data_IF_349634926041
#
_entry.id   IF_349634926041
#
_cell.length_a   1.000
_cell.length_b   1.000
_cell.length_c   1.000
_cell.angle_alpha   90.00
_cell.angle_beta   90.00
_cell.angle_gamma   90.00
#
_symmetry.space_group_name_H-M   'P 1'
#
loop_
_entity.id
_entity.type
_entity.pdbx_description
1 polymer ?
#
# COMPACT_ATOMS: atom_id res chain seq x y z
N UNK A 1 -8.29 23.29 -4.34
CA UNK A 1 -7.16 22.96 -3.54
C UNK A 1 -6.91 23.64 -2.11
N UNK A 2 -7.13 23.44 -1.13
CA UNK A 2 -6.33 24.35 -0.22
C UNK A 2 -5.09 24.82 -0.29
N UNK A 3 -4.59 26.06 0.80
CA UNK A 3 -3.21 26.46 0.39
C UNK A 3 -2.32 25.51 0.74
N UNK A 4 -2.54 24.46 2.07
CA UNK A 4 -1.79 23.47 2.06
C UNK A 4 -1.58 22.33 1.12
N UNK A 5 -2.37 21.93 0.53
CA UNK A 5 -2.11 21.37 -0.68
C UNK A 5 -1.54 21.81 -1.69
N UNK A 6 -1.64 23.15 -2.33
CA UNK A 6 -1.06 23.90 -3.17
C UNK A 6 0.46 24.26 -2.87
N UNK A 7 0.52 23.90 -1.82
CA UNK A 7 2.51 23.84 -1.27
C UNK A 7 3.01 23.02 -1.36
N UNK A 8 1.79 21.66 -0.84
CA UNK A 8 2.60 20.34 -0.99
C UNK A 8 3.00 20.51 -2.70
N UNK A 9 1.80 20.65 -3.65
CA UNK A 9 2.14 20.15 -4.71
C UNK A 9 3.33 21.37 -5.49
N UNK A 10 3.17 22.18 -5.22
CA UNK A 10 4.02 23.29 -5.88
C UNK A 10 5.54 23.06 -5.18
N UNK A 11 5.96 21.96 -3.86
CA UNK A 11 7.12 21.51 -3.46
C UNK A 11 8.01 20.57 -4.39
N UNK A 12 6.72 19.84 -5.04
CA UNK A 12 6.98 18.05 -5.76
C UNK A 12 8.36 18.69 -6.84
N UNK A 13 7.98 19.64 -7.74
CA UNK A 13 8.85 20.04 -9.03
C UNK A 13 10.31 19.81 -8.88
N UNK A 14 10.81 20.20 -7.84
CA UNK A 14 12.22 20.37 -7.15
C UNK A 14 13.24 19.36 -6.98
N UNK A 15 12.28 18.34 -6.07
CA UNK A 15 13.17 16.67 -6.43
C UNK A 15 11.78 15.67 -5.83
N UNK A 16 11.00 15.19 -7.29
CA UNK A 16 9.86 14.49 -6.92
C UNK A 16 10.14 13.50 -5.77
N UNK A 17 10.75 12.60 -6.10
CA UNK A 17 11.07 11.46 -4.93
C UNK A 17 11.56 11.84 -3.57
N UNK A 18 12.83 12.63 -3.44
CA UNK A 18 12.98 13.14 -1.99
C UNK A 18 11.85 13.91 -1.41
N UNK A 19 10.95 14.34 -2.05
CA UNK A 19 9.59 15.33 -1.66
C UNK A 19 8.87 14.51 -1.59
N UNK A 20 8.07 13.18 -1.97
CA UNK A 20 7.42 12.48 -2.15
C UNK A 20 6.07 11.85 -0.56
N UNK A 21 5.32 12.55 -0.21
CA UNK A 21 4.37 12.51 0.89
C UNK A 21 4.24 11.43 1.34
N UNK A 22 4.41 10.15 0.52
CA UNK A 22 3.71 8.71 0.43
C UNK A 22 5.09 7.82 0.83
N UNK A 23 5.90 8.41 0.18
CA UNK A 23 7.66 7.78 0.38
C UNK A 23 8.44 8.30 1.68
N UNK A 24 8.34 9.78 1.82
CA UNK A 24 9.05 10.91 2.68
C UNK A 24 8.59 11.66 3.19
N UNK A 25 7.01 11.42 4.61
CA UNK A 25 6.29 12.70 4.66
C UNK A 25 7.13 13.42 5.13
N UNK A 26 8.11 13.26 6.12
CA UNK A 26 9.28 14.74 6.97
C UNK A 26 9.64 15.53 5.91
N UNK A 27 10.33 15.06 5.01
CA UNK A 27 11.01 15.78 4.03
C UNK A 27 9.73 16.50 3.15
N UNK A 28 8.71 16.23 3.13
CA UNK A 28 7.82 16.46 2.32
C UNK A 28 6.92 17.50 3.07
N UNK A 29 6.70 17.37 4.07
CA UNK A 29 6.30 18.81 5.11
C UNK A 29 7.43 19.91 5.60
N UNK A 30 8.31 19.14 5.72
CA UNK A 30 8.94 20.66 5.59
C UNK A 30 9.56 21.60 4.56
N UNK A 31 9.26 20.93 3.33
CA UNK A 31 9.49 21.37 2.26
C UNK A 31 8.09 22.15 1.27
N UNK A 32 6.68 21.46 1.94
CA UNK A 32 5.53 22.15 2.22
C UNK A 32 5.62 23.64 2.76
N UNK A 33 6.27 23.72 4.52
CA UNK A 33 6.38 24.75 5.55
C UNK A 33 6.96 25.69 4.92
N UNK A 34 8.29 25.34 3.65
CA UNK A 34 8.89 26.23 3.39
C UNK A 34 8.26 27.12 2.22
N UNK A 35 7.14 26.37 1.26
CA UNK A 35 6.61 26.82 0.22
C UNK A 35 5.33 27.59 1.12
N UNK A 36 4.68 27.34 1.66
CA UNK A 36 3.83 28.61 2.94
C UNK A 36 4.60 29.63 3.35
N UNK A 37 5.57 29.44 3.74
CA UNK A 37 6.36 30.76 4.41
C UNK A 37 6.34 31.48 3.48
N UNK A 38 7.14 31.23 1.67
CA UNK A 38 7.48 31.75 0.74
C UNK A 38 6.51 32.75 0.23
N UNK A 39 4.90 31.88 0.04
CA UNK A 39 3.60 32.45 -0.37
C UNK A 39 3.13 33.98 1.05
N UNK A 40 3.51 33.39 2.22
CA UNK A 40 3.05 34.34 3.50
C UNK A 40 4.10 35.71 3.26
N UNK A 41 5.41 35.15 2.82
CA UNK A 41 6.23 36.76 2.56
C UNK A 41 6.08 37.26 2.01
N UNK A 42 5.29 36.65 0.73
CA UNK A 42 4.92 37.52 -0.81
C UNK A 42 3.49 38.18 -0.88
N UNK A 43 2.89 37.75 0.43
CA UNK A 43 1.66 38.41 1.05
C UNK A 43 0.66 37.63 0.16
N UNK A 44 0.77 36.65 -0.31
CA UNK A 44 -0.46 35.23 -1.16
C UNK A 44 -1.45 35.01 0.01
N UNK A 45 -0.63 34.79 1.20
CA UNK A 45 -1.35 34.24 2.07
C UNK A 45 -1.18 35.42 3.14
N UNK A 46 -2.82 35.55 4.33
CA UNK A 46 -2.64 36.03 5.64
C UNK A 46 -2.28 35.45 6.51
N UNK A 47 -1.79 36.12 7.77
CA UNK A 47 -1.52 35.89 8.84
C UNK A 47 -2.27 34.21 9.52
N UNK A 48 -3.94 34.55 9.33
CA UNK A 48 -4.68 33.34 9.87
C UNK A 48 -4.35 32.23 8.85
N UNK A 49 -4.94 32.58 7.90
CA UNK A 49 -4.16 31.28 6.35
C UNK A 49 -3.08 30.70 6.55
N UNK A 50 -1.82 30.85 6.76
CA UNK A 50 -0.66 30.82 6.90
C UNK A 50 -0.86 29.83 8.16
N UNK A 51 -1.01 30.37 9.18
CA UNK A 51 -1.30 29.36 10.65
C UNK A 51 -1.77 28.37 10.42
N UNK A 52 -3.41 28.55 10.01
CA UNK A 52 -4.44 26.99 9.08
C UNK A 52 -3.75 26.25 8.28
N UNK A 53 -2.67 26.60 7.15
CA UNK A 53 -2.25 26.02 6.25
C UNK A 53 -1.09 25.14 7.37
N UNK A 54 -0.31 25.67 8.31
CA UNK A 54 0.69 25.11 8.63
C UNK A 54 0.54 24.19 9.86
N UNK A 55 -0.51 24.01 10.19
CA UNK A 55 -1.29 23.15 11.02
C UNK A 55 -2.47 22.27 10.34
N UNK A 56 -2.81 22.24 9.52
CA UNK A 56 -3.59 20.94 8.57
C UNK A 56 -2.56 19.97 8.07
N UNK A 57 -3.24 19.15 8.48
CA UNK A 57 -2.66 17.58 8.57
C UNK A 57 -2.47 17.38 6.76
N UNK A 58 -1.53 16.20 7.10
CA UNK A 58 -0.78 16.22 5.26
C UNK A 58 -2.18 14.95 4.64
N UNK A 59 -2.92 15.71 3.98
CA UNK A 59 -3.78 14.60 3.55
C UNK A 59 -3.26 14.10 2.42
N UNK A 60 -2.87 12.66 2.57
CA UNK A 60 -1.91 12.02 1.27
C UNK A 60 -3.10 11.47 1.16
N UNK A 61 -3.71 11.51 0.12
CA UNK A 61 -4.66 10.42 -0.55
C UNK A 61 -3.89 9.20 -0.86
N UNK A 62 -3.61 8.01 -0.19
CA UNK A 62 -3.42 6.83 -0.30
C UNK A 62 -3.04 6.33 -2.01
N UNK A 63 -2.15 6.93 -2.24
CA UNK A 63 -1.98 6.71 -3.55
C UNK A 63 -2.86 5.49 -4.77
N UNK A 64 -3.05 6.33 -6.09
CA UNK A 64 -3.66 5.82 -6.85
C UNK A 64 -3.69 3.93 -6.85
N UNK A 65 -3.74 2.96 -6.07
CA UNK A 65 -4.62 2.22 -5.68
C UNK A 65 -6.05 2.25 -5.83
N UNK A 66 -6.32 2.21 -7.07
CA UNK A 66 -7.98 2.55 -7.08
C UNK A 66 -8.18 0.93 -7.08
N UNK A 67 -8.17 0.65 -6.01
CA UNK A 67 -9.23 -0.79 -5.92
C UNK A 67 -10.94 0.32 -5.78
N UNK A 68 -11.13 0.11 -7.51
CA UNK A 68 -12.66 0.82 -8.22
C UNK A 68 -13.52 -0.02 -6.50
N UNK A 69 -14.26 0.95 -6.04
CA UNK A 69 -14.99 0.71 -4.38
C UNK A 69 -15.96 -0.20 -5.69
N UNK A 70 -16.02 -1.03 -6.47
CA UNK A 70 -16.86 -2.38 -7.13
C UNK A 70 -16.03 -3.52 -7.53
N UNK A 71 -14.78 -2.92 -7.10
CA UNK A 71 -13.38 -4.50 -7.60
C UNK A 71 -13.66 -5.29 -8.92
N UNK A 72 -13.94 -4.02 -9.92
CA UNK A 72 -14.14 -4.13 -11.30
C UNK A 72 -12.92 -3.94 -12.29
N UNK A 73 -11.76 -4.10 -11.62
CA UNK A 73 -10.48 -4.31 -12.41
C UNK A 73 -10.33 -4.75 -13.72
N UNK A 74 -10.73 -6.12 -13.42
CA UNK A 74 -10.72 -7.01 -14.63
C UNK A 74 -11.71 -6.45 -15.37
N UNK A 75 -13.08 -6.61 -15.39
CA UNK A 75 -13.96 -6.31 -16.17
C UNK A 75 -13.85 -4.79 -16.95
N UNK A 76 -13.16 -3.72 -16.41
CA UNK A 76 -12.62 -2.56 -16.40
C UNK A 76 -11.85 -2.97 -17.85
N UNK A 77 -10.90 -3.65 -17.06
CA UNK A 77 -9.40 -4.36 -18.44
C UNK A 77 -10.22 -4.96 -19.66
N UNK A 78 -11.38 -5.92 -19.60
CA UNK A 78 -11.79 -6.55 -20.98
C UNK A 78 -12.74 -5.28 -21.51
N UNK A 79 -13.51 -4.55 -20.66
CA UNK A 79 -13.93 -3.15 -21.55
C UNK A 79 -12.93 -2.38 -22.63
N UNK A 80 -11.89 -2.31 -21.92
CA UNK A 80 -10.82 -1.87 -22.18
C UNK A 80 -10.19 -2.18 -23.40
N UNK A 81 -9.93 -3.47 -23.38
CA UNK A 81 -9.53 -4.03 -24.84
C UNK A 81 -10.47 -4.20 -26.05
N UNK A 82 -12.13 -4.34 -25.64
CA UNK A 82 -12.92 -4.50 -26.67
C UNK A 82 -13.41 -3.00 -27.55
N UNK A 83 -12.72 -1.94 -26.42
CA UNK A 83 -12.66 -0.89 -27.02
C UNK A 83 -11.48 -0.56 -27.79
N UNK A 84 -10.10 -0.90 -27.70
CA UNK A 84 -8.96 -0.73 -28.55
C UNK A 84 -9.30 -1.62 -29.71
N UNK A 85 -9.26 -2.98 -29.91
CA UNK A 85 -10.05 -3.67 -31.18
C UNK A 85 -10.98 -2.55 -31.98
N UNK A 86 -11.85 -2.07 -30.96
CA UNK A 86 -12.55 -1.28 -32.31
C UNK A 86 -12.03 0.05 -32.55
N UNK A 87 -11.36 0.49 -31.98
CA UNK A 87 -10.85 2.42 -32.23
C UNK A 87 -9.75 2.13 -32.30
N UNK A 88 -8.25 1.04 -32.28
CA UNK A 88 -7.03 1.38 -31.83
C UNK A 88 -6.86 2.61 -30.80
N UNK A 89 -5.52 3.06 -31.13
CA UNK A 89 -4.83 4.05 -30.19
C UNK A 89 -6.40 5.00 -29.71
N UNK A 90 -7.38 5.36 -30.80
CA UNK A 90 -8.31 6.24 -30.64
C UNK A 90 -9.15 6.21 -29.51
N UNK A 91 -8.98 4.99 -29.04
CA UNK A 91 -10.28 4.27 -27.50
C UNK A 91 -9.39 5.13 -26.58
N UNK A 92 -8.31 5.69 -26.47
CA UNK A 92 -7.30 6.38 -25.26
C UNK A 92 -7.72 7.84 -25.62
N UNK A 93 -7.87 8.31 -26.66
CA UNK A 93 -8.00 9.91 -27.16
C UNK A 93 -9.73 10.45 -26.98
N UNK A 94 -10.60 9.74 -27.74
CA UNK A 94 -11.54 10.18 -27.63
C UNK A 94 -12.56 10.06 -26.74
N UNK A 95 -12.50 9.94 -25.69
CA UNK A 95 -13.08 9.82 -24.32
C UNK A 95 -14.43 9.15 -24.27
N UNK A 96 -14.23 7.93 -24.60
CA UNK A 96 -15.01 6.82 -24.70
C UNK A 96 -15.45 6.51 -23.72
N UNK A 97 -16.92 6.82 -23.61
CA UNK A 97 -17.69 5.77 -21.80
C UNK A 97 -18.41 4.39 -22.65
N UNK A 98 -17.82 3.01 -22.29
CA UNK A 98 -18.37 2.23 -22.15
C UNK A 98 -19.47 1.82 -21.26
N UNK A 99 -19.99 1.27 -21.41
CA UNK A 99 -21.69 0.93 -20.64
C UNK A 99 -21.34 -0.53 -20.37
N UNK A 100 -21.82 -1.37 -19.14
CA UNK A 100 -21.31 -2.64 -19.22
C UNK A 100 -22.70 -3.04 -18.48
N UNK A 101 -22.96 -4.02 -18.35
CA UNK A 101 -24.06 -5.13 -17.91
C UNK A 101 -24.29 -5.24 -16.26
N UNK A 102 -22.71 -5.75 -16.04
CA UNK A 102 -22.43 -5.83 -14.58
C UNK A 102 -23.23 -5.07 -13.43
N UNK A 103 -23.21 -5.54 -12.30
CA UNK A 103 -23.82 -4.45 -11.10
C UNK A 103 -23.21 -4.78 -10.11
N UNK A 104 -22.94 -3.56 -9.63
CA UNK A 104 -22.03 -3.48 -8.24
C UNK A 104 -22.26 -4.48 -6.76
N UNK A 105 -23.48 -4.64 -6.73
CA UNK A 105 -23.46 -5.91 -5.70
C UNK A 105 -23.49 -7.05 -6.19
N UNK A 106 -23.68 -7.74 -7.31
CA UNK A 106 -23.10 -9.19 -8.21
C UNK A 106 -21.85 -9.15 -7.92
N UNK A 107 -21.19 -8.17 -7.93
CA UNK A 107 -19.62 -8.08 -8.27
C UNK A 107 -18.73 -8.09 -7.41
N UNK A 108 -19.60 -7.38 -6.18
CA UNK A 108 -18.95 -7.39 -4.76
C UNK A 108 -19.09 -9.26 -3.96
N UNK A 109 -20.15 -9.33 -4.54
CA UNK A 109 -20.24 -10.84 -3.80
C UNK A 109 -19.57 -11.75 -4.12
N UNK A 110 -19.45 -11.65 -6.30
CA UNK A 110 -18.55 -12.82 -6.75
C UNK A 110 -16.85 -12.68 -5.91
N UNK A 111 -16.29 -11.06 -5.85
CA UNK A 111 -15.23 -11.56 -5.16
C UNK A 111 -14.88 -11.96 -4.02
N UNK A 112 -15.85 -11.47 -3.20
CA UNK A 112 -16.11 -12.55 -1.46
C UNK A 112 -15.81 -13.16 -1.71
N UNK A 113 -16.60 -13.99 -2.61
CA UNK A 113 -16.67 -15.49 -2.98
C UNK A 113 -15.68 -15.96 -3.27
N UNK A 114 -14.86 -16.17 -4.20
CA UNK A 114 -13.61 -15.94 -5.03
C UNK A 114 -12.43 -16.02 -3.96
N UNK A 115 -12.39 -15.04 -3.12
CA UNK A 115 -11.61 -14.53 -2.06
C UNK A 115 -11.14 -15.17 -1.22
N UNK A 116 -12.73 -16.00 -0.44
CA UNK A 116 -12.68 -17.05 0.38
C UNK A 116 -12.33 -18.09 -0.25
N UNK A 117 -12.82 -18.62 -1.21
CA UNK A 117 -12.87 -19.49 -1.93
C UNK A 117 -10.91 -19.97 -2.30
N UNK A 118 -10.39 -19.23 -3.18
CA UNK A 118 -8.83 -19.00 -2.87
C UNK A 118 -8.38 -19.35 -1.69
N UNK A 119 -8.56 -18.25 -0.29
CA UNK A 119 -8.06 -18.35 0.85
C UNK A 119 -8.40 -19.72 1.80
N UNK A 120 -9.56 -20.47 1.36
CA UNK A 120 -9.30 -21.80 1.30
C UNK A 120 -8.85 -23.03 1.43
N UNK A 121 -8.78 -22.57 -0.04
CA UNK A 121 -7.83 -23.83 -1.08
C UNK A 121 -6.51 -23.79 -0.20
N UNK A 122 -6.18 -22.41 -0.16
CA UNK A 122 -4.11 -22.49 0.09
C UNK A 122 -4.60 -22.91 1.82
N UNK A 123 -5.57 -22.30 2.19
CA UNK A 123 -5.38 -23.38 3.92
C UNK A 123 -5.44 -24.79 4.19
N UNK A 124 -6.03 -25.42 2.82
CA UNK A 124 -5.99 -26.94 2.69
C UNK A 124 -4.60 -27.32 2.34
N UNK A 125 -3.99 -26.68 1.29
CA UNK A 125 -3.07 -27.39 1.18
C UNK A 125 -1.50 -27.08 1.66
N UNK A 126 -1.28 -25.99 2.97
CA UNK A 126 -0.91 -25.71 3.55
C UNK A 126 -0.20 -24.16 2.72
N UNK A 127 0.70 -23.82 3.93
CA UNK A 127 1.89 -22.78 3.81
C UNK A 127 2.70 -23.39 3.18
N UNK A 128 3.31 -22.44 1.94
CA UNK A 128 4.41 -22.76 1.29
C UNK A 128 5.15 -21.90 1.29
N UNK A 129 6.04 -21.09 2.35
CA UNK A 129 7.05 -20.73 2.90
C UNK A 129 6.83 -18.93 2.90
N UNK A 130 7.89 -18.43 2.84
CA UNK A 130 7.53 -16.92 3.36
C UNK A 130 8.12 -16.51 1.57
N UNK A 131 7.44 -14.98 0.89
CA UNK A 131 7.81 -14.44 -0.35
C UNK A 131 9.30 -14.10 -0.52
N UNK A 132 9.82 -13.66 0.50
CA UNK A 132 11.24 -12.94 0.61
C UNK A 132 11.66 -13.41 1.98
N UNK A 133 13.27 -13.22 2.25
CA UNK A 133 14.06 -13.23 3.74
C UNK A 133 14.50 -11.14 2.76
N UNK A 134 14.45 -11.36 4.35
CA UNK A 134 14.86 -9.58 4.99
C UNK A 134 16.05 -10.20 6.00
N UNK A 135 17.14 -9.21 5.54
CA UNK A 135 18.20 -9.03 6.69
C UNK A 135 17.95 -8.00 7.46
N UNK A 136 17.76 -8.66 8.78
CA UNK A 136 17.38 -7.80 9.62
C UNK A 136 18.78 -7.25 10.71
N UNK A 137 18.95 -5.67 10.45
CA UNK A 137 20.24 -5.26 11.76
C UNK A 137 19.84 -5.54 12.92
N UNK A 138 20.60 -5.63 13.65
CA UNK A 138 20.42 -5.12 14.89
C UNK A 138 20.67 -3.31 15.03
N UNK A 139 21.28 -2.60 14.95
CA UNK A 139 20.75 -1.26 14.93
C UNK A 139 18.89 -1.04 14.40
N UNK A 140 18.74 0.00 15.37
CA UNK A 140 17.57 0.05 15.35
C UNK A 140 17.41 1.52 13.97
N UNK A 141 17.87 2.69 13.33
CA UNK A 141 17.98 3.13 12.27
C UNK A 141 18.47 2.03 10.88
N UNK A 142 18.88 1.33 10.87
CA UNK A 142 19.24 0.17 9.91
C UNK A 142 18.39 -0.47 9.90
N UNK A 143 17.39 -0.91 11.25
CA UNK A 143 16.28 -1.94 10.92
C UNK A 143 15.12 -1.14 10.85
N UNK A 144 15.35 -0.01 10.68
CA UNK A 144 13.89 0.68 10.39
C UNK A 144 14.29 0.65 8.71
N UNK A 145 15.18 1.32 7.91
CA UNK A 145 15.50 1.50 6.79
C UNK A 145 15.26 0.08 6.38
N UNK A 146 15.46 -1.26 6.86
CA UNK A 146 15.17 -2.28 5.95
C UNK A 146 14.06 -2.56 5.62
N UNK A 147 13.40 -2.82 6.90
CA UNK A 147 11.57 -2.53 6.96
C UNK A 147 10.86 -1.93 6.02
N UNK A 148 11.32 -0.36 5.82
CA UNK A 148 11.05 0.10 4.94
C UNK A 148 10.74 -0.09 3.50
N UNK A 149 12.02 -0.55 3.29
CA UNK A 149 12.45 -1.48 2.12
C UNK A 149 11.18 -2.56 1.48
N UNK A 150 11.69 -3.16 2.58
CA UNK A 150 11.00 -4.50 2.49
C UNK A 150 9.28 -4.53 2.15
N UNK A 151 8.43 -3.24 2.83
CA UNK A 151 7.07 -3.12 3.01
C UNK A 151 7.06 -2.27 1.35
N UNK A 152 8.23 -1.65 0.96
CA UNK A 152 7.93 -0.85 -0.33
C UNK A 152 7.67 -1.98 -1.51
N UNK A 153 8.81 -3.09 -1.24
CA UNK A 153 8.78 -4.07 -2.00
C UNK A 153 7.53 -5.29 -2.18
N UNK A 154 6.81 -5.42 -1.09
CA UNK A 154 6.02 -6.24 -0.93
C UNK A 154 4.48 -5.39 -0.17
N UNK A 155 3.56 -5.49 -1.33
CA UNK A 155 2.44 -4.40 -0.66
C UNK A 155 1.44 -4.80 -0.16
N UNK A 156 0.77 -4.68 0.63
CA UNK A 156 -0.77 -5.06 0.41
C UNK A 156 -1.86 -5.37 0.02
N UNK A 157 -2.14 -6.96 0.05
CA UNK A 157 -3.03 -7.02 -1.26
C UNK A 157 -4.19 -7.95 -0.78
N UNK A 158 -5.53 -7.00 -1.12
CA UNK A 158 -6.88 -7.22 -0.99
C UNK A 158 -7.24 -7.31 0.35
N UNK A 159 -6.39 -6.45 1.88
CA UNK A 159 -6.83 -6.71 2.83
C UNK A 159 -6.07 -7.47 3.38
N UNK A 160 -5.04 -8.15 2.93
CA UNK A 160 -3.48 -9.06 3.51
C UNK A 160 -2.74 -8.09 3.70
N UNK A 161 -2.31 -7.99 5.11
CA UNK A 161 -1.16 -6.77 5.29
C UNK A 161 0.18 -7.48 4.94
N UNK A 162 1.07 -6.78 4.29
CA UNK A 162 2.70 -7.50 4.71
C UNK A 162 2.89 -7.34 6.11
N UNK A 163 3.58 -8.54 6.61
CA UNK A 163 4.58 -8.51 7.63
C UNK A 163 5.75 -9.19 7.33
N UNK A 164 6.52 -8.68 8.36
CA UNK A 164 7.75 -9.20 8.49
C UNK A 164 7.74 -10.10 9.73
N UNK A 165 8.17 -10.72 9.42
CA UNK A 165 8.63 -12.03 10.86
C UNK A 165 10.07 -11.77 11.49
N UNK A 166 10.19 -11.07 12.73
CA UNK A 166 11.26 -10.69 13.79
C UNK A 166 11.49 -12.06 14.66
N UNK A 167 10.97 -13.06 15.02
CA UNK A 167 11.48 -14.30 15.97
C UNK A 167 9.99 -15.39 15.43
N UNK A 168 10.39 -16.69 15.37
CA UNK A 168 9.50 -17.59 14.98
C UNK A 168 10.48 -18.56 15.41
N UNK A 169 8.92 -19.03 17.05
CA UNK A 169 9.11 -20.68 17.52
C UNK A 169 8.48 -21.10 17.13
N UNK A 170 7.71 -22.44 17.49
CA UNK A 170 6.82 -23.12 16.95
C UNK A 170 5.02 -23.01 17.75
N UNK A 171 5.41 -22.16 18.96
CA UNK A 171 5.00 -21.66 19.91
C UNK A 171 4.12 -20.50 19.54
N UNK A 172 5.01 -19.76 18.75
CA UNK A 172 4.74 -17.68 18.88
C UNK A 172 5.56 -17.60 17.63
N UNK A 173 4.82 -16.68 16.67
CA UNK A 173 5.79 -16.01 15.39
C UNK A 173 5.37 -14.44 15.95
N UNK A 174 6.28 -13.75 15.72
CA UNK A 174 6.16 -12.58 16.14
C UNK A 174 6.36 -11.60 14.48
N UNK A 175 5.55 -10.74 14.33
CA UNK A 175 6.02 -9.95 13.27
C UNK A 175 5.49 -8.41 13.66
N UNK A 176 6.39 -7.56 12.44
CA UNK A 176 5.44 -6.14 12.36
C UNK A 176 5.27 -5.67 11.46
N UNK A 177 3.77 -5.46 11.38
CA UNK A 177 3.50 -4.54 9.68
C UNK A 177 3.85 -3.63 9.13
N UNK A 178 3.37 -3.00 8.39
CA UNK A 178 3.98 -1.86 7.65
C UNK A 178 3.91 -0.43 8.33
N UNK A 179 2.68 -0.86 9.22
CA UNK A 179 2.09 0.73 9.88
C UNK A 179 2.70 0.78 11.78
N UNK A 180 3.97 -0.19 12.01
CA UNK A 180 4.82 -0.39 12.84
C UNK A 180 4.06 -1.53 14.10
N UNK A 181 2.94 -2.09 13.86
CA UNK A 181 2.10 -2.69 14.58
C UNK A 181 3.38 -4.23 14.79
N UNK A 182 3.49 -4.20 16.30
CA UNK A 182 4.19 -5.58 16.43
C UNK A 182 2.78 -6.45 16.95
N UNK A 183 2.63 -7.78 16.03
CA UNK A 183 1.76 -8.38 16.01
C UNK A 183 2.50 -10.38 16.89
N UNK A 184 2.12 -10.63 17.52
CA UNK A 184 2.34 -12.10 18.03
C UNK A 184 0.87 -13.29 17.64
N UNK A 185 1.74 -14.12 16.72
CA UNK A 185 1.13 -15.01 16.10
C UNK A 185 0.89 -16.37 17.06
N UNK A 186 0.07 -16.78 17.52
CA UNK A 186 -0.27 -18.15 18.35
C UNK A 186 -1.28 -19.18 18.36
N UNK A 187 -1.04 -20.08 18.73
CA UNK A 187 -2.45 -20.94 18.78
C UNK A 187 -2.62 -21.49 17.14
N UNK A 188 -4.38 -21.45 17.10
CA UNK A 188 -4.56 -21.63 15.80
C UNK A 188 -4.03 -21.20 14.64
N UNK A 189 -3.83 -19.86 14.64
CA UNK A 189 -2.82 -18.80 13.98
C UNK A 189 -1.81 -19.52 13.15
N UNK A 190 -1.01 -20.14 13.79
CA UNK A 190 0.09 -20.65 13.21
C UNK A 190 -0.45 -21.95 12.59
N UNK A 191 -1.82 -23.04 13.01
CA UNK A 191 -1.59 -24.26 12.74
C UNK A 191 -1.50 -24.44 11.05
N UNK A 192 -1.65 -23.57 10.60
CA UNK A 192 -1.82 -23.20 8.95
C UNK A 192 -0.74 -23.39 8.04
N UNK A 193 0.77 -22.87 8.96
CA UNK A 193 2.47 -23.03 9.00
C UNK A 193 3.01 -23.48 10.11
N UNK A 194 2.52 -24.71 10.73
CA UNK A 194 2.70 -25.26 11.49
C UNK A 194 4.28 -25.99 11.30
N UNK A 195 4.52 -26.88 10.37
CA UNK A 195 5.17 -27.15 9.43
C UNK A 195 6.56 -26.72 8.73
N UNK A 196 6.41 -25.42 9.01
CA UNK A 196 7.49 -24.48 8.36
C UNK A 196 8.06 -23.68 9.93
N UNK A 197 7.49 -23.88 11.28
CA UNK A 197 8.38 -23.17 12.23
C UNK A 197 9.35 -24.45 13.18
N UNK A 198 9.47 -25.64 12.63
CA UNK A 198 10.39 -26.44 13.17
C UNK A 198 11.30 -26.78 12.32
N UNK A 199 12.48 -27.38 12.95
CA UNK A 199 13.56 -28.23 12.45
C UNK A 199 13.33 -29.29 11.35
N UNK A 200 11.74 -29.22 11.16
CA UNK A 200 11.85 -30.55 10.06
C UNK A 200 11.56 -29.52 8.98
N UNK A 201 11.62 -28.15 9.04
CA UNK A 201 10.89 -27.35 7.77
C UNK A 201 12.36 -26.81 6.58
N UNK A 202 12.04 -27.44 5.46
CA UNK A 202 13.53 -26.94 5.05
C UNK A 202 14.21 -25.19 4.90
N UNK A 203 14.99 -25.36 4.44
CA UNK A 203 16.08 -23.89 4.86
C UNK A 203 14.93 -23.05 3.46
N UNK A 204 14.18 -23.42 2.62
CA UNK A 204 13.77 -22.72 1.56
C UNK A 204 12.23 -22.37 2.14
N UNK A 205 11.76 -23.15 3.19
CA UNK A 205 10.22 -22.87 3.60
C UNK A 205 10.39 -22.76 4.87
N UNK A 206 11.23 -22.55 5.29
CA UNK A 206 11.31 -22.23 7.21
C UNK A 206 11.04 -20.98 7.62
N UNK A 207 10.01 -20.45 8.43
CA UNK A 207 9.72 -19.05 9.05
C UNK A 207 10.82 -18.96 9.91
N UNK A 208 12.06 -18.11 9.81
CA UNK A 208 12.64 -17.44 10.72
C UNK A 208 12.90 -15.79 11.21
#
# INVERSE_FOLDING_TARGET
LTPAEAAMLAGLPKAPSAYNPVTNPKRAKARQLYVLRRMHDLRFLTDEEFKEAQNAPLAVGQGLRSTSPTRAEFVAEMARQVAFEAWGEDAYTKGLTVWTTIRKADQEAAHAALRRGVLDYDRRHGYRGPEAYVSLPDATEALDAALGRAFAEAPDIDGLPAAVVLDATPAEVRVVAADGEAVSITGDGLRFASRNLGDKATAATRIR
#
